data_IF_885878082322
#
_entry.id   IF_885878082322
#
_cell.length_a   1.000
_cell.length_b   1.000
_cell.length_c   1.000
_cell.angle_alpha   90.00
_cell.angle_beta   90.00
_cell.angle_gamma   90.00
#
_symmetry.space_group_name_H-M   'P 1'
#
loop_
_entity.id
_entity.type
_entity.pdbx_description
1 polymer ?
#
# COMPACT_ATOMS: atom_id res chain seq x y z
N UNK A 1 0.95 3.16 -18.99
CA UNK A 1 1.74 3.88 -18.57
C UNK A 1 1.92 5.56 -18.66
N UNK A 2 1.26 6.08 -19.42
CA UNK A 2 1.36 7.50 -19.92
C UNK A 2 1.07 7.95 -18.14
N UNK A 3 0.24 7.81 -17.46
CA UNK A 3 -0.25 8.03 -16.23
C UNK A 3 0.43 7.62 -15.11
N UNK A 4 1.72 7.37 -14.83
CA UNK A 4 2.56 7.15 -13.65
C UNK A 4 3.40 8.21 -13.60
N UNK A 5 3.30 8.91 -12.04
CA UNK A 5 3.47 10.04 -11.77
C UNK A 5 4.69 9.95 -11.82
N UNK A 6 5.68 11.39 -12.33
CA UNK A 6 7.20 11.80 -12.32
C UNK A 6 7.58 12.62 -11.39
N UNK A 7 8.77 12.86 -10.77
CA UNK A 7 9.17 14.07 -10.18
C UNK A 7 8.56 14.22 -8.76
N UNK A 8 8.31 13.18 -8.61
CA UNK A 8 8.04 13.21 -6.73
C UNK A 8 8.97 13.23 -6.09
N UNK A 9 9.05 13.14 -4.95
CA UNK A 9 9.81 13.23 -3.69
C UNK A 9 10.75 11.82 -3.73
N UNK A 10 12.14 11.19 -3.80
CA UNK A 10 12.51 9.93 -3.47
C UNK A 10 13.42 9.83 -2.86
N UNK A 11 13.49 8.80 -1.99
CA UNK A 11 14.05 8.04 -0.96
C UNK A 11 14.04 6.59 -0.33
N UNK A 12 14.28 6.13 0.86
CA UNK A 12 14.59 4.83 0.78
C UNK A 12 12.89 4.52 1.24
N UNK A 13 12.89 3.22 0.65
CA UNK A 13 10.88 3.18 0.97
C UNK A 13 11.20 1.63 1.10
N UNK A 14 10.23 1.19 2.18
CA UNK A 14 9.86 -0.37 2.76
C UNK A 14 9.60 -1.33 1.34
N UNK A 15 8.63 -1.08 0.61
CA UNK A 15 7.92 -1.51 -0.35
C UNK A 15 7.12 -2.84 0.23
N UNK A 16 7.08 -3.10 1.71
CA UNK A 16 6.41 -4.44 2.16
C UNK A 16 5.99 -3.74 3.05
N UNK A 17 5.68 -2.62 3.65
CA UNK A 17 5.49 -2.55 5.06
C UNK A 17 3.85 -2.91 5.31
N UNK A 18 3.49 -4.51 5.60
CA UNK A 18 2.45 -5.05 6.21
C UNK A 18 1.98 -5.19 7.69
N UNK A 19 1.09 -5.46 7.91
CA UNK A 19 0.76 -6.01 9.47
C UNK A 19 1.68 -7.11 10.11
N UNK A 20 2.25 -7.93 9.48
CA UNK A 20 2.91 -8.76 9.74
C UNK A 20 4.27 -8.79 9.82
N UNK A 21 4.96 -7.44 9.18
CA UNK A 21 6.59 -7.07 9.64
C UNK A 21 6.08 -5.92 10.42
N UNK A 22 4.87 -5.48 11.48
CA UNK A 22 5.05 -4.50 11.97
C UNK A 22 4.48 -4.72 13.40
N UNK A 23 5.49 -4.33 14.53
CA UNK A 23 5.14 -4.86 15.93
C UNK A 23 5.04 -3.71 16.90
N UNK A 24 3.85 -3.38 17.76
CA UNK A 24 3.68 -3.39 18.68
C UNK A 24 3.43 -4.04 19.83
N UNK A 25 4.17 -2.99 21.01
CA UNK A 25 4.14 -2.83 22.32
C UNK A 25 3.26 -2.16 23.24
N UNK A 26 2.47 -2.75 24.24
CA UNK A 26 1.41 -1.53 25.26
C UNK A 26 0.76 -0.45 23.61
N UNK A 27 0.03 -1.20 22.93
CA UNK A 27 -0.21 0.08 21.88
C UNK A 27 0.45 1.09 20.81
N UNK A 28 2.25 0.91 21.23
CA UNK A 28 3.14 1.55 20.53
C UNK A 28 3.67 0.97 19.35
N UNK A 29 4.51 1.76 18.79
CA UNK A 29 5.14 1.26 17.38
C UNK A 29 6.54 0.55 18.45
N UNK A 30 6.81 -0.86 17.71
CA UNK A 30 8.44 -1.08 18.68
C UNK A 30 9.14 -1.50 17.59
N UNK A 31 8.73 -1.71 16.58
CA UNK A 31 9.50 -1.96 14.98
C UNK A 31 9.19 -1.71 13.78
N UNK A 32 9.62 -2.08 12.76
CA UNK A 32 9.39 -2.87 11.58
C UNK A 32 10.66 -3.66 11.16
N UNK A 33 10.01 -4.68 10.51
CA UNK A 33 11.28 -5.78 9.99
C UNK A 33 11.27 -6.21 8.34
N UNK A 34 12.20 -7.18 8.14
CA UNK A 34 11.30 -7.53 6.67
C UNK A 34 11.92 -6.36 5.22
N UNK A 35 13.33 -5.64 5.43
CA UNK A 35 13.63 -4.75 4.64
C UNK A 35 14.26 -5.40 3.50
N UNK A 36 13.97 -6.62 2.91
CA UNK A 36 14.66 -6.84 1.36
C UNK A 36 14.14 -6.57 0.34
N UNK A 37 12.58 -5.82 0.43
CA UNK A 37 12.39 -5.47 -0.98
C UNK A 37 12.82 -3.76 -0.49
N UNK A 38 13.45 -3.26 0.31
CA UNK A 38 13.19 -1.71 0.36
C UNK A 38 14.64 -0.99 -0.61
N UNK A 39 14.05 -0.16 -1.39
CA UNK A 39 14.95 0.32 -2.16
C UNK A 39 14.93 1.47 -2.05
N UNK A 40 15.41 2.50 -3.03
CA UNK A 40 15.13 4.04 -3.50
C UNK A 40 13.93 4.26 -4.48
N UNK A 41 12.89 4.69 -4.36
CA UNK A 41 12.17 5.17 -5.39
C UNK A 41 11.19 6.14 -4.31
N UNK A 42 10.11 6.63 -5.19
CA UNK A 42 8.73 7.45 -4.47
C UNK A 42 8.33 7.61 -2.92
N UNK A 43 8.80 8.38 -2.06
CA UNK A 43 8.36 8.16 -0.75
C UNK A 43 6.50 7.88 -0.73
N UNK A 44 6.12 8.24 -1.30
CA UNK A 44 4.72 8.61 -1.41
C UNK A 44 4.06 6.80 -1.88
N UNK A 45 4.86 5.97 -2.54
CA UNK A 45 4.10 4.71 -3.11
C UNK A 45 4.36 3.91 -2.28
N UNK A 46 5.48 4.15 -0.72
CA UNK A 46 5.15 3.38 0.64
C UNK A 46 3.78 3.78 1.53
N UNK A 47 3.64 4.88 1.12
CA UNK A 47 2.10 5.35 2.07
C UNK A 47 1.12 4.42 0.79
N UNK A 48 1.09 3.97 -0.26
CA UNK A 48 0.31 3.79 -1.28
C UNK A 48 0.50 2.27 -1.11
N UNK A 49 1.31 1.64 -0.91
CA UNK A 49 1.43 0.26 -0.04
C UNK A 49 0.77 -0.23 1.06
N UNK A 50 1.09 0.62 2.49
CA UNK A 50 0.50 0.50 3.50
C UNK A 50 -1.23 0.86 3.64
N UNK A 51 -1.68 1.76 1.98
CA UNK A 51 -3.48 1.87 2.60
C UNK A 51 -3.52 0.65 1.95
N UNK A 52 -2.48 -0.73 1.21
CA UNK A 52 -3.23 -1.63 0.29
C UNK A 52 -3.31 -2.57 1.90
N UNK A 53 -2.19 -2.37 2.27
CA UNK A 53 -2.16 -3.45 3.34
C UNK A 53 -2.93 -3.30 4.90
N UNK A 54 -3.05 -2.45 4.92
CA UNK A 54 -4.18 -1.44 6.84
C UNK A 54 -5.17 -1.29 6.27
N UNK A 55 -5.74 -0.79 5.47
CA UNK A 55 -6.90 -0.16 4.95
C UNK A 55 -7.85 -0.89 4.38
N UNK A 56 -7.76 -2.79 4.16
CA UNK A 56 -8.88 -3.08 3.90
C UNK A 56 -9.25 -3.94 5.09
N UNK A 57 -10.43 -4.02 5.22
CA UNK A 57 -11.55 -5.01 6.15
C UNK A 57 -11.24 -6.53 5.25
N UNK A 58 -11.93 -7.41 5.99
CA UNK A 58 -11.60 -8.53 5.45
C UNK A 58 -12.97 -9.20 4.60
N UNK A 59 -13.61 -8.47 4.34
CA UNK A 59 -14.55 -8.44 3.45
C UNK A 59 -14.37 -7.77 2.17
N UNK A 60 -13.32 -7.04 2.27
CA UNK A 60 -12.55 -6.33 0.83
C UNK A 60 -13.07 -5.06 0.60
N UNK A 61 -13.80 -4.49 1.95
CA UNK A 61 -14.16 -2.80 2.05
C UNK A 61 -13.35 -2.27 1.93
N UNK A 62 -13.15 -0.95 1.83
CA UNK A 62 -11.64 -0.21 1.85
C UNK A 62 -12.39 0.67 3.22
N UNK A 63 -11.57 0.65 4.25
CA UNK A 63 -11.44 1.47 5.36
C UNK A 63 -11.19 2.72 5.39
N UNK A 64 -11.77 3.86 4.56
CA UNK A 64 -11.59 5.48 4.58
C UNK A 64 -11.38 5.84 6.17
N UNK A 65 -11.43 5.56 7.34
CA UNK A 65 -11.22 6.25 8.55
C UNK A 65 -9.82 5.77 8.77
N UNK A 66 -9.39 4.46 8.65
CA UNK A 66 -7.91 3.80 8.95
C UNK A 66 -7.09 4.40 7.86
N UNK A 67 -7.66 4.69 6.64
CA UNK A 67 -7.12 5.59 5.52
C UNK A 67 -6.55 6.81 5.90
N UNK A 68 -7.25 7.44 6.22
CA UNK A 68 -7.54 8.77 6.31
C UNK A 68 -6.42 9.10 7.59
N UNK A 69 -6.59 8.09 9.05
CA UNK A 69 -5.60 8.12 10.40
C UNK A 69 -4.03 7.75 9.69
N UNK A 70 -4.30 7.29 8.56
CA UNK A 70 -2.75 6.42 8.30
C UNK A 70 -2.02 7.80 7.52
N UNK A 71 -3.10 8.52 6.66
CA UNK A 71 -1.89 9.78 5.84
C UNK A 71 -1.82 10.79 6.91
N UNK A 72 -2.69 11.01 8.07
CA UNK A 72 -2.33 11.92 8.89
C UNK A 72 -1.41 11.82 9.61
N UNK A 73 -0.97 10.49 10.37
CA UNK A 73 -0.32 10.37 11.11
C UNK A 73 1.17 10.46 10.10
N UNK A 74 1.12 10.42 9.11
CA UNK A 74 2.65 10.31 8.18
C UNK A 74 2.61 11.37 8.00
N UNK A 75 2.06 12.53 7.96
CA UNK A 75 2.09 14.05 7.66
C UNK A 75 1.94 14.86 8.59
N UNK A 76 1.99 14.11 10.00
CA UNK A 76 2.84 14.82 11.22
C UNK A 76 4.50 15.12 11.46
N UNK A 77 4.95 14.09 10.80
CA UNK A 77 6.38 13.78 10.52
C UNK A 77 6.67 14.37 8.97
N UNK A 78 6.25 14.26 7.99
CA UNK A 78 6.48 14.89 6.67
C UNK A 78 5.40 15.18 6.12
N UNK A 79 4.67 16.49 5.91
CA UNK A 79 3.56 17.00 4.97
C UNK A 79 4.03 16.44 3.72
N UNK A 80 2.45 16.02 2.89
CA UNK A 80 2.68 15.65 1.47
C UNK A 80 2.50 16.65 0.79
N UNK A 81 3.49 16.62 -0.49
CA UNK A 81 2.80 18.18 -1.94
C UNK A 81 1.78 17.67 -2.30
N UNK A 82 1.38 18.48 -2.66
CA UNK A 82 0.27 18.58 -3.77
C UNK A 82 0.39 17.54 -4.64
N UNK A 83 1.22 17.19 -5.49
CA UNK A 83 1.81 16.15 -6.18
C UNK A 83 1.51 15.21 -5.99
N UNK A 84 2.17 15.01 -4.82
CA UNK A 84 1.60 13.29 -3.97
C UNK A 84 0.59 13.21 -3.62
N UNK A 85 -0.27 13.95 -3.20
CA UNK A 85 -1.50 14.07 -3.07
C UNK A 85 -2.52 13.45 -4.06
N UNK A 86 -2.24 13.90 -5.00
CA UNK A 86 -2.61 13.79 -6.21
C UNK A 86 -2.54 12.43 -6.53
N UNK A 87 -1.18 12.04 -6.65
CA UNK A 87 -0.72 10.66 -6.72
C UNK A 87 -0.72 9.14 -6.20
N UNK A 88 -1.53 9.84 -5.34
CA UNK A 88 -2.07 8.32 -3.90
C UNK A 88 -2.73 7.52 -5.02
N UNK A 89 -3.62 7.91 -5.27
CA UNK A 89 -4.74 7.13 -6.04
C UNK A 89 -3.95 5.92 -7.02
N UNK A 90 -3.41 6.18 -7.78
CA UNK A 90 -2.75 6.14 -9.36
C UNK A 90 -1.25 4.89 -8.39
N UNK A 91 -1.01 5.65 -7.52
CA UNK A 91 0.22 5.13 -6.71
C UNK A 91 -0.33 3.62 -6.27
N UNK A 92 -1.80 3.52 -5.27
CA UNK A 92 -2.14 2.65 -4.85
C UNK A 92 -2.91 1.39 -5.75
N UNK A 93 -3.53 2.08 -6.68
CA UNK A 93 -3.93 1.06 -7.65
C UNK A 93 -2.37 0.26 -8.40
N UNK A 94 -0.88 1.03 -8.56
CA UNK A 94 0.00 0.19 -8.84
C UNK A 94 0.43 -1.07 -8.01
N UNK A 95 0.30 -0.23 -6.59
CA UNK A 95 0.50 -1.39 -5.48
C UNK A 95 -0.18 -2.24 -5.63
N UNK A 96 -1.41 -2.07 -5.72
CA UNK A 96 -2.50 -3.34 -5.27
C UNK A 96 -2.03 -4.44 -6.57
N UNK A 97 -1.71 -3.72 -8.21
CA UNK A 97 -1.47 -4.36 -9.22
C UNK A 97 -0.24 -5.56 -9.13
N UNK A 98 0.62 -4.72 -8.77
CA UNK A 98 2.43 -5.24 -8.25
C UNK A 98 1.93 -6.62 -7.68
N UNK A 99 0.98 -6.42 -6.05
CA UNK A 99 1.17 -7.10 -5.47
C UNK A 99 0.01 -8.58 -6.13
N UNK A 100 -1.02 -8.49 -6.82
CA UNK A 100 -2.07 -9.09 -7.17
C UNK A 100 -0.69 -9.86 -7.78
N UNK A 101 -0.13 -9.53 -8.93
CA UNK A 101 0.61 -10.17 -9.89
C UNK A 101 1.62 -11.07 -9.34
N UNK A 102 2.52 -10.63 -8.09
CA UNK A 102 3.41 -11.47 -7.89
C UNK A 102 2.77 -12.63 -7.43
N UNK A 103 1.71 -12.31 -6.11
CA UNK A 103 1.39 -13.54 -5.81
C UNK A 103 0.10 -14.40 -6.94
N UNK A 104 0.14 -14.03 -7.95
CA UNK A 104 -0.14 -14.80 -8.91
C UNK A 104 0.22 -15.80 -9.61
N UNK A 105 1.80 -15.01 -9.24
CA UNK A 105 2.54 -15.89 -10.10
C UNK A 105 3.53 -17.08 -8.97
N UNK A 106 3.62 -16.41 -7.78
CA UNK A 106 3.98 -17.51 -6.69
C UNK A 106 2.84 -18.73 -6.60
N UNK A 107 1.43 -17.94 -6.60
CA UNK A 107 0.63 -19.14 -6.79
C UNK A 107 0.26 -20.40 -7.51
N UNK A 108 1.23 -20.05 -9.07
CA UNK A 108 1.27 -20.82 -9.88
C UNK A 108 2.70 -21.79 -9.57
N UNK A 109 3.97 -21.14 -9.18
CA UNK A 109 4.94 -21.52 -9.29
C UNK A 109 5.42 -22.35 -7.75
N UNK A 110 4.78 -22.21 -6.55
CA UNK A 110 4.76 -22.90 -5.15
C UNK A 110 4.83 -24.57 -5.24
N UNK A 111 5.95 -24.86 -5.26
CA UNK A 111 6.10 -26.72 -5.55
C UNK A 111 5.21 -27.47 -4.73
N UNK A 112 4.41 -28.51 -5.33
CA UNK A 112 3.72 -29.51 -4.19
C UNK A 112 4.45 -29.52 -2.92
N UNK A 113 3.88 -29.51 -1.56
CA UNK A 113 4.50 -30.10 -0.59
C UNK A 113 5.08 -28.80 0.23
N UNK A 114 5.55 -27.98 -0.26
CA UNK A 114 6.36 -26.25 0.29
C UNK A 114 5.51 -26.13 1.55
N UNK A 115 5.96 -25.82 2.93
CA UNK A 115 5.23 -25.75 4.21
C UNK A 115 4.70 -24.33 4.06
N UNK A 116 5.26 -23.25 3.12
CA UNK A 116 4.77 -21.91 2.60
C UNK A 116 3.71 -22.43 1.99
N UNK A 117 2.40 -21.51 2.35
CA UNK A 117 1.48 -21.61 1.64
C UNK A 117 1.57 -20.04 1.10
N UNK A 118 1.36 -20.09 -0.50
CA UNK A 118 1.02 -19.27 -1.12
C UNK A 118 0.14 -18.23 -0.66
N UNK A 119 0.06 -16.81 -0.79
CA UNK A 119 -1.19 -15.76 -0.35
C UNK A 119 -2.00 -15.43 -1.48
N UNK A 120 -3.51 -15.50 -1.64
CA UNK A 120 -4.66 -15.64 -2.23
C UNK A 120 -4.27 -14.31 -3.37
N UNK A 121 -4.06 -14.98 -4.18
CA UNK A 121 -4.17 -13.17 -5.57
C UNK A 121 -5.33 -12.39 -5.45
N UNK A 122 -6.58 -13.02 -5.30
CA UNK A 122 -7.93 -12.68 -5.63
C UNK A 122 -7.91 -11.62 -4.45
N UNK A 123 -7.37 -11.51 -3.37
CA UNK A 123 -7.42 -10.71 -2.72
C UNK A 123 -7.34 -9.19 -2.90
N UNK A 124 -6.18 -9.12 -3.83
CA UNK A 124 -5.65 -7.97 -4.60
C UNK A 124 -6.28 -7.85 -5.71
N UNK A 125 -7.27 -8.51 -6.25
CA UNK A 125 -8.27 -8.23 -7.74
C UNK A 125 -9.12 -7.79 -6.90
N UNK A 126 -10.06 -7.93 -5.92
CA UNK A 126 -11.12 -7.34 -5.12
C UNK A 126 -10.36 -6.10 -4.75
N UNK A 127 -9.39 -5.63 -4.35
CA UNK A 127 -8.88 -4.43 -4.31
C UNK A 127 -8.69 -3.31 -5.20
N UNK A 128 -7.69 -4.20 -6.34
CA UNK A 128 -7.85 -3.26 -7.49
C UNK A 128 -9.23 -3.19 -8.03
N UNK A 129 -10.53 -3.89 -8.10
CA UNK A 129 -11.65 -3.66 -8.28
C UNK A 129 -11.81 -2.35 -7.69
N UNK A 130 -11.49 -1.85 -5.76
CA UNK A 130 -12.05 -0.65 -5.32
C UNK A 130 -11.73 0.12 -5.97
N UNK A 131 -10.41 0.22 -6.65
CA UNK A 131 -9.54 1.14 -6.74
C UNK A 131 -9.75 1.79 -7.82
N UNK A 132 -10.43 1.09 -8.73
CA UNK A 132 -11.18 0.91 -10.30
C UNK A 132 -12.27 1.88 -10.15
N UNK A 133 -12.96 1.82 -9.07
CA UNK A 133 -14.57 2.43 -8.93
C UNK A 133 -14.41 3.53 -8.03
N UNK A 134 -12.97 4.42 -7.25
CA UNK A 134 -12.71 5.09 -6.44
C UNK A 134 -11.50 5.57 -7.11
N UNK A 135 -11.43 6.20 -7.83
CA UNK A 135 -10.20 7.33 -8.87
C UNK A 135 -9.54 7.88 -7.82
N UNK A 136 -10.45 8.50 -6.64
CA UNK A 136 -9.69 9.85 -6.28
C UNK A 136 -9.16 9.09 -4.44
N UNK A 137 -9.48 8.50 -4.06
CA UNK A 137 -10.00 7.39 -2.33
C UNK A 137 -10.39 8.26 -1.58
N UNK A 138 -11.04 9.82 -1.90
CA UNK A 138 -11.49 10.49 -0.76
C UNK A 138 -10.77 10.58 0.59
N UNK A 139 -8.96 10.81 0.01
CA UNK A 139 -8.44 10.54 1.92
C UNK A 139 -7.75 12.02 2.11
N UNK A 140 -8.37 13.24 1.55
CA UNK A 140 -8.27 14.55 1.68
C UNK A 140 -9.76 15.09 1.38
N UNK A 141 -10.12 16.04 2.26
CA UNK A 141 -11.40 17.14 2.71
C UNK A 141 -11.26 18.08 1.14
N UNK A 142 -11.98 18.59 1.02
CA UNK A 142 -12.55 19.43 -0.56
C UNK A 142 -11.64 20.44 0.07
N UNK A 143 -9.98 20.34 -0.84
CA UNK A 143 -9.51 21.57 -0.37
C UNK A 143 -10.37 23.07 -1.51
N UNK A 144 -10.63 23.63 -0.71
CA UNK A 144 -10.80 25.10 -0.76
C UNK A 144 -10.04 26.09 -1.49
#
# INVERSE_FOLDING_TARGET
>A
AKAWPKGLPQGIIHEDYFPDNVFFSGGKFAGAIDFYFACVDTLAYDIAVALNAWCFEADGSFNITSARALVAGYETHRPLSAAERQALPVLAHGAAMRFFLTRLEAWGSTPAGALVRPKDPLEYERKLAVHREAPDLVLFGDQA
#
